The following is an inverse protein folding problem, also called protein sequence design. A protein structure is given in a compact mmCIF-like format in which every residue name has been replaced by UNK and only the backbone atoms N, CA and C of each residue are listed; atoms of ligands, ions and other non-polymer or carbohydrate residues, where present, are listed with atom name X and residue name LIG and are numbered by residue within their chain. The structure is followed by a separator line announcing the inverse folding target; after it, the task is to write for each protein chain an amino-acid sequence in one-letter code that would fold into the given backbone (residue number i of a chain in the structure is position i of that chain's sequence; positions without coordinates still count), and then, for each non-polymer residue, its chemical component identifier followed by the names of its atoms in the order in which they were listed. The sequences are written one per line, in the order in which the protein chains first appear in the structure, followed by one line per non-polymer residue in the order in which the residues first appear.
data_IF_371347790871
#
_entry.id   IF_371347790871
#
_cell.length_a   1.000
_cell.length_b   1.000
_cell.length_c   1.000
_cell.angle_alpha   90.00
_cell.angle_beta   90.00
_cell.angle_gamma   90.00
#
_symmetry.space_group_name_H-M   'P 1'
#
loop_
_entity.id
_entity.type
_entity.pdbx_description
1 polymer ?
#
# COMPACT_ATOMS: atom_id res chain seq x y z
N UNK A 1 2.82 33.77 -23.63
CA UNK A 1 2.65 32.20 -25.15
C UNK A 1 4.16 31.88 -25.85
N UNK A 2 4.75 32.47 -26.13
CA UNK A 2 5.98 31.99 -26.42
C UNK A 2 6.59 31.05 -25.54
N UNK A 3 6.86 30.93 -24.66
CA UNK A 3 7.55 30.66 -23.47
C UNK A 3 7.06 29.27 -23.18
N UNK A 4 5.91 28.80 -23.07
CA UNK A 4 4.71 27.91 -23.06
C UNK A 4 5.14 26.68 -24.57
N UNK A 5 4.99 27.49 -25.67
CA UNK A 5 5.27 26.29 -27.13
C UNK A 5 6.47 26.07 -26.62
N UNK A 6 7.98 26.80 -26.31
CA UNK A 6 8.82 26.29 -26.31
C UNK A 6 9.37 24.94 -25.60
N UNK A 7 8.37 25.09 -24.28
CA UNK A 7 8.93 23.96 -22.84
C UNK A 7 8.04 23.09 -23.49
N UNK A 8 6.57 22.83 -24.10
CA UNK A 8 5.98 21.72 -24.58
C UNK A 8 6.90 20.92 -25.82
N UNK A 9 7.86 22.10 -26.77
CA UNK A 9 8.50 21.33 -27.81
C UNK A 9 10.14 20.64 -27.24
N UNK A 10 9.82 21.30 -26.20
CA UNK A 10 11.63 20.58 -24.98
C UNK A 10 10.84 18.82 -24.39
N UNK A 11 9.90 19.05 -24.10
CA UNK A 11 9.10 17.49 -23.13
C UNK A 11 9.07 16.67 -24.40
N UNK A 12 8.78 17.45 -25.28
CA UNK A 12 8.18 16.34 -26.51
C UNK A 12 9.46 16.00 -27.16
N UNK A 13 10.08 16.34 -27.20
CA UNK A 13 11.78 15.90 -27.65
C UNK A 13 12.08 15.13 -26.62
N UNK A 14 11.88 15.48 -25.37
CA UNK A 14 12.78 14.79 -24.21
C UNK A 14 12.00 13.03 -24.13
N UNK A 15 10.59 13.19 -24.22
CA UNK A 15 9.69 12.06 -24.21
C UNK A 15 10.14 11.14 -25.17
N UNK A 16 10.53 12.08 -26.68
CA UNK A 16 10.85 10.81 -27.61
C UNK A 16 12.18 10.43 -27.98
N UNK A 17 13.32 11.14 -27.44
CA UNK A 17 14.46 10.25 -26.95
C UNK A 17 14.39 9.06 -25.91
N UNK A 18 13.17 9.11 -24.58
CA UNK A 18 13.29 8.17 -23.83
C UNK A 18 12.78 7.35 -24.17
N UNK A 19 12.06 7.45 -25.12
CA UNK A 19 10.76 6.35 -26.04
C UNK A 19 11.54 5.56 -26.86
N UNK A 20 12.66 5.92 -27.31
CA UNK A 20 13.51 5.29 -28.25
C UNK A 20 14.93 4.58 -27.60
N UNK A 21 15.28 4.82 -26.36
CA UNK A 21 16.14 4.27 -25.39
C UNK A 21 15.61 3.29 -24.90
N UNK A 22 14.50 3.08 -24.80
CA UNK A 22 13.36 1.41 -24.32
C UNK A 22 13.31 0.32 -25.24
N UNK A 23 13.59 1.19 -26.77
CA UNK A 23 12.97 -0.05 -27.76
C UNK A 23 14.40 -0.39 -28.14
N UNK A 24 15.38 0.15 -27.61
CA UNK A 24 16.86 -0.81 -27.80
C UNK A 24 17.43 -1.36 -26.72
N UNK A 25 16.35 -1.60 -25.53
CA UNK A 25 16.38 -3.28 -24.15
C UNK A 25 15.55 -4.13 -24.26
N UNK A 26 14.76 -4.15 -25.65
CA UNK A 26 13.92 -5.28 -25.82
C UNK A 26 14.40 -5.97 -26.95
N UNK A 27 15.53 -6.91 -26.42
CA UNK A 27 15.74 -8.29 -27.69
C UNK A 27 14.65 -9.48 -27.47
N UNK A 28 13.26 -8.87 -28.18
CA UNK A 28 12.48 -10.15 -28.05
C UNK A 28 12.61 -11.06 -29.43
N UNK A 29 13.80 -12.20 -29.16
CA UNK A 29 13.68 -12.85 -30.64
C UNK A 29 12.40 -13.56 -30.95
N UNK A 30 11.67 -13.32 -31.75
CA UNK A 30 10.43 -14.15 -32.52
C UNK A 30 10.29 -13.52 -33.92
N UNK A 31 10.65 -14.81 -34.74
CA UNK A 31 10.49 -14.73 -35.84
C UNK A 31 8.90 -13.80 -36.34
N UNK A 32 9.50 -12.78 -37.34
CA UNK A 32 7.94 -12.45 -38.09
C UNK A 32 8.52 -13.04 -39.52
N UNK A 33 7.32 -13.72 -40.09
CA UNK A 33 7.60 -13.27 -41.93
C UNK A 33 7.72 -12.35 -42.43
N UNK A 34 8.61 -12.35 -43.64
CA UNK A 34 8.77 -11.00 -44.48
C UNK A 34 7.91 -11.50 -45.49
N UNK A 35 7.13 -10.51 -45.33
CA UNK A 35 6.29 -10.21 -46.90
C UNK A 35 5.40 -8.98 -46.64
N UNK A 36 5.35 -7.81 -46.91
CA UNK A 36 4.95 -6.75 -46.97
C UNK A 36 5.54 -5.38 -47.52
N UNK A 37 5.62 -5.89 -48.73
CA UNK A 37 6.23 -4.54 -49.75
C UNK A 37 5.42 -3.27 -49.33
N UNK A 38 5.73 -1.89 -49.71
CA UNK A 38 4.67 -1.05 -49.54
C UNK A 38 3.71 -1.31 -50.83
N UNK A 39 2.61 -1.10 -50.57
CA UNK A 39 1.58 -0.51 -51.29
C UNK A 39 1.50 -0.07 -52.68
N UNK A 40 1.79 0.56 -53.28
CA UNK A 40 2.00 1.68 -54.60
C UNK A 40 0.50 2.25 -54.54
N UNK A 41 0.66 3.49 -53.77
CA UNK A 41 -0.52 4.35 -53.82
C UNK A 41 -0.59 5.11 -55.49
N UNK A 42 -1.36 4.67 -56.04
CA UNK A 42 -1.37 4.72 -57.64
C UNK A 42 -2.47 6.21 -58.02
N UNK A 43 -3.32 6.67 -56.85
CA UNK A 43 -4.37 7.33 -57.50
C UNK A 43 -4.07 8.56 -56.54
N UNK A 44 -5.11 9.66 -57.16
CA UNK A 44 -5.44 10.78 -56.06
C UNK A 44 -6.32 10.37 -55.31
N UNK A 45 -6.87 9.97 -55.59
CA UNK A 45 -8.58 8.97 -54.91
C UNK A 45 -8.05 8.12 -53.45
N UNK A 46 -6.77 7.00 -53.27
CA UNK A 46 -6.62 6.36 -52.07
C UNK A 46 -5.92 7.79 -51.42
N UNK A 47 -5.12 8.93 -51.84
CA UNK A 47 -5.06 9.87 -50.85
C UNK A 47 -5.62 10.30 -50.54
N UNK A 48 -6.79 10.89 -50.90
CA UNK A 48 -8.18 11.58 -50.20
C UNK A 48 -8.84 10.81 -49.12
N UNK A 49 -8.98 9.01 -49.71
CA UNK A 49 -9.47 8.04 -48.68
C UNK A 49 -8.78 7.70 -47.62
N UNK A 50 -7.86 7.94 -47.41
CA UNK A 50 -6.51 7.75 -46.09
C UNK A 50 -6.83 8.93 -45.62
N UNK A 51 -6.56 10.36 -46.38
CA UNK A 51 -7.22 11.61 -45.27
C UNK A 51 -8.08 11.54 -44.81
N UNK A 52 -8.72 10.98 -45.33
CA UNK A 52 -10.54 11.15 -44.07
C UNK A 52 -10.96 9.81 -43.51
N UNK A 53 -9.79 8.92 -43.65
CA UNK A 53 -9.65 8.03 -42.51
C UNK A 53 -8.62 8.70 -41.14
N UNK A 54 -7.92 9.23 -41.66
CA UNK A 54 -7.42 10.12 -40.64
C UNK A 54 -7.49 10.68 -40.10
N UNK A 55 -8.87 11.26 -40.57
CA UNK A 55 -9.44 12.91 -40.26
C UNK A 55 -10.25 12.21 -39.15
N UNK A 56 -10.91 10.90 -39.45
CA UNK A 56 -12.27 10.32 -38.60
C UNK A 56 -11.33 9.56 -37.40
N UNK A 57 -10.27 8.84 -37.49
CA UNK A 57 -9.73 8.23 -36.39
C UNK A 57 -9.35 9.93 -35.51
N UNK A 58 -8.93 10.56 -35.74
CA UNK A 58 -8.10 12.43 -35.09
C UNK A 58 -9.78 12.45 -34.24
N UNK A 59 -10.69 12.53 -34.84
CA UNK A 59 -11.84 13.00 -34.57
C UNK A 59 -12.28 12.05 -33.48
N UNK A 60 -12.33 10.57 -33.69
CA UNK A 60 -12.87 9.38 -32.98
C UNK A 60 -11.82 9.39 -31.30
N UNK A 61 -10.42 9.92 -31.61
CA UNK A 61 -9.36 10.13 -30.29
C UNK A 61 -9.96 11.43 -29.46
N UNK A 62 -10.46 12.02 -30.59
CA UNK A 62 -11.17 13.49 -29.20
C UNK A 62 -12.03 13.21 -28.95
N UNK A 63 -13.25 12.62 -29.03
CA UNK A 63 -14.33 12.19 -28.67
C UNK A 63 -14.06 10.91 -27.74
N UNK A 64 -13.45 9.93 -27.93
CA UNK A 64 -12.74 9.54 -26.92
C UNK A 64 -11.87 10.18 -25.39
N UNK A 65 -10.98 11.29 -25.86
CA UNK A 65 -10.94 11.85 -24.73
C UNK A 65 -11.46 12.90 -24.22
N UNK A 66 -12.63 13.43 -24.95
CA UNK A 66 -13.51 14.29 -24.02
C UNK A 66 -14.15 13.51 -23.42
N UNK A 67 -14.45 12.45 -24.02
CA UNK A 67 -15.96 11.36 -23.32
C UNK A 67 -15.05 10.75 -21.92
N UNK A 68 -13.39 10.61 -21.79
CA UNK A 68 -12.82 10.22 -20.90
C UNK A 68 -12.87 11.58 -19.94
N UNK A 69 -12.70 12.68 -19.94
CA UNK A 69 -12.34 13.96 -19.44
C UNK A 69 -13.85 14.53 -18.87
N UNK A 70 -15.32 13.67 -19.72
CA UNK A 70 -16.76 13.92 -18.70
C UNK A 70 -16.99 12.87 -18.01
N UNK A 71 -16.01 11.93 -17.69
CA UNK A 71 -16.27 11.04 -16.46
C UNK A 71 -16.01 12.04 -15.20
N UNK A 72 -17.27 12.52 -14.99
CA UNK A 72 -17.48 13.54 -13.70
C UNK A 72 -16.72 12.58 -12.62
N UNK A 73 -15.49 13.70 -12.25
CA UNK A 73 -15.02 12.59 -10.98
C UNK A 73 -15.78 12.83 -10.03
N UNK A 74 -17.10 11.99 -10.07
CA UNK A 74 -17.81 11.89 -8.57
C UNK A 74 -16.79 12.17 -7.39
N UNK A 75 -17.26 12.85 -6.36
CA UNK A 75 -15.82 13.03 -5.30
C UNK A 75 -16.57 11.37 -4.46
N UNK A 76 -15.20 10.87 -4.19
CA UNK A 76 -16.03 9.59 -3.41
C UNK A 76 -16.25 10.32 -2.36
N UNK A 77 -17.29 9.39 -1.81
CA UNK A 77 -17.63 9.77 -0.80
C UNK A 77 -17.05 9.29 0.45
N UNK A 78 -16.68 10.24 1.07
CA UNK A 78 -15.42 10.20 2.12
C UNK A 78 -15.92 9.33 3.09
N UNK A 79 -15.40 7.90 2.90
CA UNK A 79 -15.47 6.84 3.43
C UNK A 79 -15.05 7.30 4.66
N UNK A 80 -15.95 6.94 5.97
CA UNK A 80 -15.32 7.42 7.59
C UNK A 80 -14.57 6.13 7.91
N UNK A 81 -13.56 5.92 9.06
CA UNK A 81 -13.26 4.95 9.76
C UNK A 81 -14.65 4.31 10.61
N UNK A 82 -15.73 4.07 10.71
CA UNK A 82 -17.06 4.01 11.16
C UNK A 82 -17.34 2.90 9.87
N UNK A 83 -17.75 3.43 8.80
CA UNK A 83 -18.03 2.95 7.68
C UNK A 83 -17.42 2.01 7.07
N UNK A 84 -15.77 2.24 6.86
CA UNK A 84 -14.60 0.74 6.40
C UNK A 84 -14.76 0.19 8.05
N UNK A 85 -15.36 0.09 9.47
CA UNK A 85 -15.47 -1.06 10.13
C UNK A 85 -16.24 -1.84 9.75
N UNK A 86 -17.65 -1.13 9.31
CA UNK A 86 -19.10 -1.89 8.98
C UNK A 86 -18.54 -2.76 8.14
N UNK A 87 -17.86 -2.66 7.11
CA UNK A 87 -17.32 -3.20 6.04
C UNK A 87 -16.50 -4.59 6.44
N UNK A 88 -15.89 -4.04 7.15
CA UNK A 88 -14.19 -5.59 7.90
C UNK A 88 -15.64 -6.45 8.35
N UNK A 89 -16.63 -5.81 9.09
CA UNK A 89 -17.92 -6.64 10.11
C UNK A 89 -17.99 -7.60 8.83
N UNK A 90 -18.77 -7.02 7.86
CA UNK A 90 -19.40 -8.09 6.60
C UNK A 90 -18.72 -8.33 5.94
N UNK A 91 -17.11 -8.19 5.58
CA UNK A 91 -16.44 -9.19 4.66
C UNK A 91 -16.46 -9.96 4.94
N UNK A 92 -16.64 -11.19 4.10
CA UNK A 92 -16.15 -12.57 3.83
C UNK A 92 -15.42 -13.03 1.92
N UNK A 93 -14.67 -11.93 1.76
CA UNK A 93 -13.94 -12.11 0.53
C UNK A 93 -12.62 -13.14 0.06
N UNK A 94 -12.45 -13.58 1.59
CA UNK A 94 -11.65 -14.72 1.28
C UNK A 94 -11.85 -15.76 2.62
N UNK A 95 -11.12 -17.22 3.07
CA UNK A 95 -11.68 -17.91 3.48
C UNK A 95 -11.10 -17.29 5.38
N UNK A 96 -10.41 -16.14 5.62
CA UNK A 96 -9.94 -15.73 7.25
C UNK A 96 -11.18 -15.54 7.53
N UNK A 97 -12.56 -14.30 6.75
CA UNK A 97 -13.79 -13.90 7.09
C UNK A 97 -14.77 -15.13 6.83
N UNK A 98 -14.54 -16.63 6.29
CA UNK A 98 -15.38 -16.85 7.07
C UNK A 98 -15.11 -17.97 8.67
N UNK A 99 -13.68 -17.92 8.36
CA UNK A 99 -13.35 -19.15 9.83
C UNK A 99 -12.95 -18.44 11.11
N UNK A 100 -12.85 -16.98 11.24
CA UNK A 100 -12.54 -15.93 12.11
C UNK A 100 -13.92 -16.22 13.20
N UNK A 101 -13.08 -15.67 14.63
CA UNK A 101 -14.45 -15.24 15.69
C UNK A 101 -14.44 -13.84 15.61
N UNK A 102 -13.54 -13.02 15.53
CA UNK A 102 -14.29 -11.27 15.80
C UNK A 102 -13.31 -11.22 14.60
N UNK A 103 -14.03 -9.74 13.67
CA UNK A 103 -12.62 -9.13 12.74
C UNK A 103 -12.50 -8.04 13.33
N UNK A 104 -10.98 -7.79 13.36
CA UNK A 104 -9.73 -7.18 13.87
C UNK A 104 -10.27 -6.13 13.26
N UNK A 105 -10.47 -5.36 13.20
CA UNK A 105 -10.23 -3.89 12.44
C UNK A 105 -9.30 -2.85 12.41
N UNK A 106 -8.76 -2.63 13.66
CA UNK A 106 -8.04 -1.55 14.05
C UNK A 106 -8.58 -0.64 15.90
N UNK A 107 -7.50 -0.18 16.26
CA UNK A 107 -8.06 0.78 17.42
C UNK A 107 -7.19 2.15 17.68
N UNK A 108 -7.33 2.77 17.96
CA UNK A 108 -6.43 3.64 18.27
C UNK A 108 -7.41 5.51 18.09
N UNK A 109 -6.44 6.44 17.80
CA UNK A 109 -7.20 7.70 17.77
C UNK A 109 -7.20 7.87 16.04
N UNK A 110 -7.88 8.59 15.49
CA UNK A 110 -8.32 8.84 13.61
C UNK A 110 -7.57 9.83 13.49
N UNK A 111 -7.20 10.38 14.74
CA UNK A 111 -5.92 11.62 13.99
C UNK A 111 -4.57 10.98 14.48
N UNK A 112 -4.00 10.01 15.19
CA UNK A 112 -2.79 9.46 15.38
C UNK A 112 -2.04 9.91 14.39
N UNK A 113 -0.67 10.57 14.95
CA UNK A 113 0.69 10.80 14.33
C UNK A 113 0.86 9.98 13.91
N UNK A 114 1.28 8.69 14.97
CA UNK A 114 1.83 7.28 14.62
C UNK A 114 0.74 5.99 14.47
N UNK A 115 1.00 5.32 13.62
CA UNK A 115 0.30 3.96 13.58
C UNK A 115 1.61 3.03 13.21
N UNK A 116 1.00 1.64 14.13
CA UNK A 116 1.44 0.78 14.34
C UNK A 116 1.02 -0.18 13.40
N UNK A 117 1.54 -1.23 12.43
CA UNK A 117 1.22 -2.28 11.52
C UNK A 117 1.73 -3.48 11.91
N UNK A 118 0.83 -4.71 12.14
CA UNK A 118 1.24 -5.65 12.08
C UNK A 118 0.92 -7.03 11.29
N UNK A 119 1.22 -7.81 10.73
CA UNK A 119 0.80 -8.93 10.20
C UNK A 119 -0.70 -9.27 10.04
N UNK A 120 -1.25 -9.83 11.17
CA UNK A 120 -2.36 -10.33 11.63
C UNK A 120 -2.96 -10.62 12.50
N UNK A 121 -4.02 -10.48 13.03
CA UNK A 121 -4.92 -11.37 14.67
C UNK A 121 -3.99 -12.61 14.80
N UNK A 122 -3.64 -12.78 16.13
CA UNK A 122 -3.41 -14.25 16.62
C UNK A 122 -4.70 -14.70 17.49
N UNK A 123 -4.86 -15.48 18.33
CA UNK A 123 -5.67 -16.30 19.40
C UNK A 123 -6.40 -15.07 20.05
N UNK A 124 -5.82 -14.52 20.43
CA UNK A 124 -6.24 -13.35 21.98
C UNK A 124 -7.37 -12.37 21.44
N UNK A 125 -6.17 -11.81 19.91
CA UNK A 125 -7.26 -10.76 18.84
C UNK A 125 -8.07 -11.49 18.42
N UNK A 126 -8.44 -12.63 18.18
CA UNK A 126 -9.43 -12.82 17.36
C UNK A 126 -10.70 -13.11 18.34
N UNK A 127 -10.38 -13.80 19.28
CA UNK A 127 -11.19 -13.70 20.53
C UNK A 127 -11.76 -12.15 21.20
N UNK A 128 -11.14 -11.34 21.15
CA UNK A 128 -11.22 -10.05 22.03
C UNK A 128 -11.95 -9.06 20.79
N UNK A 129 -11.33 -9.59 19.19
CA UNK A 129 -11.79 -8.76 18.42
C UNK A 129 -10.90 -6.99 18.22
N UNK A 130 -9.60 -7.26 18.70
CA UNK A 130 -8.93 -5.68 19.31
C UNK A 130 -7.40 -6.31 18.83
N UNK A 131 -6.47 -5.12 17.85
CA UNK A 131 -5.35 -5.93 17.48
C UNK A 131 -4.38 -5.70 18.54
N UNK A 132 -3.49 -6.89 18.96
CA UNK A 132 -2.15 -6.36 20.20
C UNK A 132 -2.58 -6.62 21.24
N UNK A 133 -3.79 -7.53 21.95
CA UNK A 133 -4.10 -7.74 23.17
C UNK A 133 -3.30 -9.29 23.85
N UNK A 134 -2.80 -9.56 23.15
CA UNK A 134 -2.12 -10.89 23.66
C UNK A 134 -0.76 -10.33 24.31
N UNK A 135 0.38 -11.47 24.88
CA UNK A 135 1.34 -11.21 25.20
C UNK A 135 2.45 -10.11 24.42
N UNK A 136 2.43 -9.86 23.50
CA UNK A 136 3.13 -9.57 22.33
C UNK A 136 2.54 -7.87 22.19
N UNK A 137 1.14 -7.86 22.57
CA UNK A 137 0.30 -6.57 22.69
C UNK A 137 0.93 -5.70 23.62
N UNK A 138 0.90 -6.43 24.99
CA UNK A 138 1.52 -6.05 26.42
C UNK A 138 2.87 -5.21 26.58
N UNK A 139 4.34 -6.37 25.47
CA UNK A 139 4.77 -5.77 25.61
C UNK A 139 4.97 -4.02 24.28
N UNK A 140 4.16 -4.24 23.08
CA UNK A 140 3.95 -2.77 22.48
C UNK A 140 3.66 -2.11 23.69
N UNK A 141 3.07 -1.90 24.81
CA UNK A 141 2.08 -0.63 25.13
C UNK A 141 3.03 -0.09 26.13
N UNK A 142 4.06 -1.45 27.09
CA UNK A 142 5.08 -0.76 27.64
C UNK A 142 6.85 -0.09 27.01
N UNK A 143 6.79 -0.66 25.25
CA UNK A 143 7.46 -0.03 24.47
C UNK A 143 7.55 1.77 24.60
N UNK A 144 5.60 1.86 23.78
CA UNK A 144 4.85 3.04 23.64
C UNK A 144 4.93 3.88 24.98
N UNK A 145 5.14 3.55 26.05
CA UNK A 145 4.82 4.31 27.13
C UNK A 145 5.89 4.88 28.10
N UNK A 146 6.49 3.58 27.39
CA UNK A 146 8.47 3.72 28.08
C UNK A 146 9.35 4.46 27.48
N UNK A 147 9.17 4.04 25.93
CA UNK A 147 10.12 5.32 25.32
C UNK A 147 9.64 6.35 24.89
N UNK A 148 8.22 6.59 24.18
CA UNK A 148 7.44 7.33 23.33
C UNK A 148 6.87 8.08 24.19
N UNK A 149 6.34 7.38 25.67
CA UNK A 149 5.62 8.40 26.52
C UNK A 149 3.81 8.60 25.74
N UNK A 150 3.54 7.09 25.10
CA UNK A 150 2.06 7.38 23.97
C UNK A 150 1.42 6.12 25.07
N UNK A 151 -0.12 6.17 25.12
CA UNK A 151 -0.91 5.60 25.12
C UNK A 151 -1.31 4.68 24.08
N UNK A 152 -2.18 3.73 24.23
CA UNK A 152 -2.73 3.15 23.11
C UNK A 152 -3.67 4.28 22.08
N UNK A 153 -4.49 5.37 22.63
CA UNK A 153 -5.32 6.15 22.40
C UNK A 153 -4.72 7.45 22.01
N UNK A 154 -3.50 7.21 21.92
CA UNK A 154 -2.82 8.70 21.52
C UNK A 154 -2.11 7.94 19.74
N UNK A 155 -2.29 7.02 19.35
CA UNK A 155 -1.75 6.26 18.00
C UNK A 155 -3.11 5.29 17.45
N UNK A 156 -2.45 4.70 16.67
CA UNK A 156 -3.17 4.18 15.87
C UNK A 156 -2.61 2.70 15.75
N UNK A 157 -3.16 1.55 15.70
CA UNK A 157 -2.44 -0.20 16.09
C UNK A 157 -3.53 -0.80 14.91
N UNK A 158 -2.95 -1.48 13.51
CA UNK A 158 -3.91 -2.15 12.82
C UNK A 158 -3.05 -3.22 12.36
N UNK A 159 -3.30 -4.37 11.51
CA UNK A 159 -2.90 -5.56 10.64
C UNK A 159 -2.93 -5.30 9.41
N UNK A 160 -1.97 -5.44 8.55
CA UNK A 160 -2.72 -5.80 7.44
C UNK A 160 -3.67 -6.29 6.81
N UNK A 161 -3.77 -8.10 7.45
CA UNK A 161 -5.10 -9.15 7.89
C UNK A 161 -6.03 -8.49 8.57
N UNK A 162 -7.61 -8.33 9.01
CA UNK A 162 -8.28 -8.25 9.38
C UNK A 162 -8.58 -9.25 10.37
N UNK A 163 -8.41 -10.28 9.69
CA UNK A 163 -8.74 -11.53 10.21
C UNK A 163 -7.62 -12.72 10.54
N UNK A 164 -7.68 -13.44 11.81
CA UNK A 164 -7.05 -14.81 12.41
C UNK A 164 -6.75 -15.41 10.85
N UNK A 165 -5.34 -15.72 10.56
CA UNK A 165 -4.97 -16.79 10.12
C UNK A 165 -4.41 -18.11 10.24
N UNK A 166 -5.73 -19.12 10.33
CA UNK A 166 -5.50 -20.35 10.99
C UNK A 166 -5.17 -21.54 10.25
N UNK A 167 -4.09 -21.97 10.91
CA UNK A 167 -3.86 -23.58 10.03
C UNK A 167 -5.15 -24.56 10.15
N UNK A 168 -5.71 -24.42 11.09
CA UNK A 168 -6.50 -25.07 10.88
C UNK A 168 -8.13 -24.72 11.36
N UNK A 169 -8.42 -23.82 10.71
CA UNK A 169 -10.11 -23.33 10.25
C UNK A 169 -10.79 -23.95 11.54
N UNK A 170 -11.08 -25.25 11.26
CA UNK A 170 -12.47 -25.94 11.95
C UNK A 170 -11.96 -26.00 13.43
N UNK A 171 -10.52 -25.82 14.08
CA UNK A 171 -10.99 -25.50 15.31
C UNK A 171 -10.12 -24.36 15.68
N UNK A 172 -11.30 -22.96 15.96
CA UNK A 172 -10.47 -21.73 16.09
C UNK A 172 -10.18 -21.42 17.22
N UNK A 173 -10.78 -22.57 18.47
CA UNK A 173 -10.18 -22.18 19.83
C UNK A 173 -8.91 -23.02 20.18
N UNK A 174 -7.94 -23.76 19.01
CA UNK A 174 -6.93 -24.33 19.31
C UNK A 174 -5.86 -23.19 19.54
N UNK A 175 -4.88 -23.47 20.49
CA UNK A 175 -3.86 -22.76 21.14
C UNK A 175 -2.94 -22.89 19.91
N UNK A 176 -1.77 -22.31 19.70
CA UNK A 176 -0.87 -22.71 18.56
C UNK A 176 -1.52 -22.54 16.87
N UNK A 177 -2.48 -22.02 16.46
CA UNK A 177 -3.18 -22.15 15.20
C UNK A 177 -2.79 -21.37 14.48
N UNK A 178 -1.68 -20.57 14.90
CA UNK A 178 -1.54 -18.96 14.10
C UNK A 178 -0.65 -19.34 12.73
N UNK A 179 -0.97 -19.33 11.91
CA UNK A 179 0.20 -19.14 10.65
C UNK A 179 0.15 -17.62 9.82
N UNK A 180 1.25 -17.36 8.93
CA UNK A 180 1.11 -15.94 8.40
C UNK A 180 0.27 -16.13 7.51
N UNK A 181 -0.48 -14.87 6.91
CA UNK A 181 -1.30 -14.89 5.83
C UNK A 181 -0.87 -14.93 4.68
N UNK A 182 -1.63 -15.67 3.82
CA UNK A 182 -1.23 -16.07 2.44
C UNK A 182 -1.47 -14.94 1.47
N UNK A 183 -0.21 -14.86 0.39
CA UNK A 183 -0.40 -13.65 -0.31
C UNK A 183 -2.00 -13.26 -0.75
N UNK A 184 -2.66 -13.91 -1.30
CA UNK A 184 -4.20 -13.80 -2.05
C UNK A 184 -5.12 -13.35 -0.97
N UNK A 185 -5.02 -13.67 0.50
CA UNK A 185 -5.08 -13.57 1.38
C UNK A 185 -4.77 -11.92 1.92
N UNK A 186 -3.71 -11.43 2.05
CA UNK A 186 -2.86 -10.20 1.85
C UNK A 186 -3.74 -9.30 0.64
N UNK A 187 -3.73 -9.70 -0.66
CA UNK A 187 -4.29 -8.80 -1.66
C UNK A 187 -5.53 -8.06 -1.74
N UNK A 188 -6.54 -9.53 -0.91
CA UNK A 188 -7.79 -8.92 -0.75
C UNK A 188 -7.84 -8.30 0.27
N UNK A 189 -7.28 -8.39 1.42
CA UNK A 189 -7.08 -7.84 2.61
C UNK A 189 -6.50 -5.97 2.66
N UNK A 190 -5.57 -5.98 1.75
CA UNK A 190 -5.07 -4.76 1.58
C UNK A 190 -5.78 -3.51 1.83
N UNK A 191 -6.85 -3.51 0.60
CA UNK A 191 -7.54 -2.02 0.62
C UNK A 191 -8.15 -1.69 2.00
N UNK A 192 -8.21 -2.35 2.82
CA UNK A 192 -8.81 -1.71 4.11
C UNK A 192 -7.32 -1.37 5.10
N UNK A 193 -6.66 -1.60 5.06
CA UNK A 193 -5.56 -1.33 5.48
C UNK A 193 -5.21 0.66 4.71
N UNK A 194 -5.12 0.60 3.82
CA UNK A 194 -4.81 1.75 2.56
C UNK A 194 -5.95 2.72 2.85
N UNK A 195 -7.26 2.31 3.07
CA UNK A 195 -8.31 3.40 3.70
C UNK A 195 -8.40 3.78 4.94
N UNK A 196 -7.06 2.98 5.94
CA UNK A 196 -6.83 3.70 7.03
C UNK A 196 -6.03 4.49 7.15
N UNK A 197 -4.70 4.12 6.57
CA UNK A 197 -3.98 5.40 6.18
C UNK A 197 -4.42 6.64 5.51
N UNK A 198 -5.64 6.30 4.60
CA UNK A 198 -5.48 7.52 3.76
C UNK A 198 -6.53 8.17 4.57
N UNK A 199 -7.55 7.39 5.76
CA UNK A 199 -8.08 8.20 6.55
C UNK A 199 -7.48 9.15 7.70
N UNK A 200 -6.53 8.29 7.73
CA UNK A 200 -5.61 8.70 9.79
C UNK A 200 -4.86 9.62 9.14
N UNK A 201 -4.25 9.62 7.69
CA UNK A 201 -2.88 10.03 7.73
C UNK A 201 -1.75 10.21 8.14
N UNK A 202 -1.18 8.87 9.42
CA UNK A 202 0.08 9.73 10.42
C UNK A 202 1.36 10.14 9.57
N UNK A 203 1.65 10.87 10.73
CA UNK A 203 2.79 11.15 10.41
C UNK A 203 4.45 10.24 10.15
N UNK A 204 3.86 9.09 11.04
CA UNK A 204 5.00 7.71 10.82
C UNK A 204 4.13 6.14 10.58
N UNK A 205 4.63 5.55 9.96
CA UNK A 205 3.97 3.91 10.12
C UNK A 205 5.26 3.31 10.65
N UNK A 206 5.42 2.24 11.56
CA UNK A 206 5.81 1.40 12.14
C UNK A 206 5.36 0.18 12.08
N UNK A 207 5.81 -0.04 10.75
CA UNK A 207 5.57 -1.81 10.50
C UNK A 207 6.24 -2.53 11.66
N UNK A 208 6.12 -3.46 12.13
CA UNK A 208 6.18 -4.51 12.99
C UNK A 208 6.03 -6.15 12.79
N UNK A 209 7.97 -5.92 12.26
CA UNK A 209 8.43 -7.81 12.06
C UNK A 209 8.33 -7.55 9.99
N UNK A 210 8.61 -9.03 9.51
CA UNK A 210 9.29 -8.92 8.32
C UNK A 210 7.98 -8.48 7.14
N UNK A 211 6.72 -9.26 7.60
CA UNK A 211 5.92 -9.13 6.74
C UNK A 211 5.46 -7.75 6.47
N UNK A 212 4.97 -6.92 7.72
CA UNK A 212 4.18 -5.51 7.57
C UNK A 212 5.32 -4.65 6.66
N UNK A 213 6.48 -5.18 7.06
CA UNK A 213 7.65 -4.19 6.42
C UNK A 213 7.58 -4.57 5.07
N UNK A 214 7.78 -5.83 4.69
CA UNK A 214 7.89 -6.12 3.36
C UNK A 214 7.02 -5.32 2.49
N UNK A 215 5.45 -5.80 2.90
CA UNK A 215 4.37 -4.85 2.10
C UNK A 215 4.03 -3.47 1.73
N UNK A 216 4.42 -2.40 3.40
CA UNK A 216 4.91 -1.17 3.60
C UNK A 216 5.51 -1.08 2.45
N UNK A 217 6.69 -1.44 2.08
CA UNK A 217 7.67 -1.03 1.71
C UNK A 217 8.09 -1.45 -0.04
N UNK A 218 7.08 -2.22 -0.34
CA UNK A 218 6.66 -3.29 -1.34
C UNK A 218 8.04 -3.82 -2.27
N UNK A 219 9.06 -4.54 -0.58
CA UNK A 219 10.23 -4.89 -0.98
C UNK A 219 10.29 -6.41 -0.09
N UNK A 220 11.53 -7.19 -0.87
CA UNK A 220 11.64 -8.37 -0.57
C UNK A 220 12.96 -8.61 0.65
N UNK A 221 13.58 -7.58 0.96
CA UNK A 221 14.36 -7.32 2.00
C UNK A 221 13.82 -7.91 2.93
N UNK A 222 15.03 -8.66 4.17
CA UNK A 222 14.35 -8.90 5.30
C UNK A 222 14.64 -8.08 6.16
N UNK A 223 14.03 -7.85 7.82
CA UNK A 223 13.54 -7.41 8.34
C UNK A 223 14.85 -6.50 9.47
N UNK A 224 15.93 -7.43 9.19
CA UNK A 224 17.37 -7.16 10.01
C UNK A 224 18.04 -6.27 8.79
N UNK A 225 17.96 -6.35 7.45
CA UNK A 225 18.39 -5.24 6.59
C UNK A 225 17.53 -3.67 6.62
N UNK A 226 16.01 -3.91 6.89
CA UNK A 226 15.30 -2.92 6.95
C UNK A 226 15.58 -1.84 8.13
N UNK A 227 15.35 -2.51 9.45
CA UNK A 227 15.27 -2.28 10.60
C UNK A 227 16.65 -1.10 10.63
N UNK A 228 16.22 0.15 11.43
CA UNK A 228 16.94 0.80 12.00
C UNK A 228 17.23 2.32 10.43
N UNK A 229 16.57 2.02 9.67
CA UNK A 229 16.24 3.35 8.53
C UNK A 229 15.29 4.21 8.52
N UNK A 230 14.92 5.59 8.21
CA UNK A 230 13.74 5.69 7.72
C UNK A 230 13.41 5.85 6.06
N UNK A 231 12.55 5.40 5.79
CA UNK A 231 11.93 5.29 4.40
C UNK A 231 10.15 6.41 4.56
N UNK A 232 10.24 6.38 2.80
CA UNK A 232 9.39 7.10 2.63
C UNK A 232 8.27 6.03 2.44
N UNK A 233 6.89 6.00 2.68
CA UNK A 233 5.60 5.47 2.32
C UNK A 233 5.70 6.05 0.70
N UNK A 234 6.14 4.73 -0.37
CA UNK A 234 5.18 4.62 -1.25
C UNK A 234 3.98 4.16 -2.05
N UNK A 235 3.07 5.09 -2.31
CA UNK A 235 1.43 5.04 -1.86
C UNK A 235 1.11 5.46 -3.62
N UNK A 236 0.50 4.57 -4.04
CA UNK A 236 -0.70 5.02 -5.16
C UNK A 236 -1.71 5.40 -4.54
N UNK A 237 -2.12 5.36 -3.11
CA UNK A 237 -3.24 5.92 -2.56
C UNK A 237 -3.67 7.27 -3.33
N UNK A 238 -4.46 7.79 -3.68
CA UNK A 238 -5.12 9.21 -3.98
C UNK A 238 -5.36 9.54 -2.81
N UNK A 239 -4.87 11.11 -2.96
CA UNK A 239 -5.39 12.03 -1.32
C UNK A 239 -4.53 12.17 -0.25
N UNK A 240 -3.05 11.38 -0.02
CA UNK A 240 -2.31 11.69 1.15
C UNK A 240 -2.31 13.03 0.86
N UNK A 241 -2.16 13.85 2.21
CA UNK A 241 -1.89 15.28 2.07
C UNK A 241 -0.26 15.58 2.15
N UNK A 242 0.62 14.78 2.97
CA UNK A 242 2.34 14.68 3.04
C UNK A 242 2.94 13.49 2.38
N UNK A 243 4.13 13.30 2.72
CA UNK A 243 4.80 12.17 2.61
C UNK A 243 4.65 11.72 4.37
N UNK A 244 4.62 10.40 4.29
CA UNK A 244 4.24 9.75 5.26
C UNK A 244 5.79 8.81 5.53
N UNK A 245 6.44 8.82 7.01
CA UNK A 245 7.71 8.25 6.95
C UNK A 245 7.48 7.15 7.49
N UNK A 246 8.37 5.83 6.82
CA UNK A 246 7.88 4.34 7.45
C UNK A 246 9.27 4.01 8.32
N UNK A 247 9.60 3.16 9.48
CA UNK A 247 10.62 2.94 10.22
C UNK A 247 10.14 1.80 10.71
N UNK A 248 10.58 0.37 9.84
CA UNK A 248 10.29 -0.80 10.31
C UNK A 248 11.22 -1.45 11.65
N UNK A 249 10.82 -2.09 13.17
CA UNK A 249 11.41 -2.46 13.41
C UNK A 249 10.72 -4.35 13.95
N UNK A 250 11.64 -5.10 14.83
CA UNK A 250 10.85 -6.43 15.04
C UNK A 250 9.78 -6.39 15.53
N UNK A 251 9.19 -7.30 15.06
CA UNK A 251 7.81 -7.56 15.36
C UNK A 251 7.89 -8.24 17.63
N UNK A 252 6.65 -7.84 18.32
CA UNK A 252 7.22 -8.01 19.50
C UNK A 252 6.90 -9.13 20.46
N UNK A 253 6.43 -10.11 18.91
CA UNK A 253 6.43 -11.57 19.41
C UNK A 253 8.44 -11.88 19.27
N UNK A 254 8.83 -11.52 18.62
CA UNK A 254 10.40 -11.85 18.10
C UNK A 254 11.25 -11.66 19.98
N UNK A 255 10.82 -10.34 20.37
CA UNK A 255 11.44 -9.91 21.44
C UNK A 255 11.16 -10.75 22.86
N UNK A 256 10.16 -11.68 22.72
CA UNK A 256 9.70 -12.37 24.12
C UNK A 256 10.62 -13.52 23.39
N UNK A 257 11.02 -14.22 22.28
CA UNK A 257 11.64 -15.25 21.60
C UNK A 257 13.40 -15.13 21.70
N UNK A 258 13.77 -13.75 21.44
CA UNK A 258 14.71 -13.42 22.20
C UNK A 258 15.31 -11.76 22.20
N UNK A 259 15.79 -11.78 23.06
CA UNK A 259 15.46 -10.59 24.36
C UNK A 259 16.86 -9.69 23.40
N UNK A 260 17.99 -10.66 23.14
CA UNK A 260 18.44 -9.80 22.22
C UNK A 260 19.07 -8.67 21.07
N UNK A 261 17.21 -8.91 20.53
CA UNK A 261 16.60 -7.73 19.95
C UNK A 261 16.05 -6.90 20.04
N UNK A 262 15.93 -6.49 21.21
CA UNK A 262 15.20 -5.39 22.31
C UNK A 262 16.29 -4.13 22.44
N UNK A 263 17.63 -4.44 22.22
CA UNK A 263 18.13 -3.12 22.05
C UNK A 263 18.08 -2.67 20.92
N UNK A 264 17.96 -3.32 19.93
CA UNK A 264 17.68 -3.03 18.62
C UNK A 264 16.52 -2.03 18.05
N UNK A 265 15.62 -2.91 18.76
CA UNK A 265 13.83 -2.64 18.71
C UNK A 265 13.76 -1.20 19.60
N UNK A 266 14.82 -1.26 20.36
CA UNK A 266 15.39 0.40 21.29
C UNK A 266 15.50 1.84 20.44
N UNK A 267 16.83 1.21 19.72
CA UNK A 267 16.85 2.22 18.56
C UNK A 267 15.73 2.62 17.49
N UNK A 268 15.50 1.47 16.81
CA UNK A 268 14.22 2.26 16.20
C UNK A 268 13.24 2.87 16.55
N UNK A 269 12.77 3.17 17.62
CA UNK A 269 11.80 3.22 18.73
C UNK A 269 12.09 4.85 18.55
N UNK A 270 13.46 5.40 19.13
CA UNK A 270 14.26 6.18 18.68
C UNK A 270 14.10 7.18 18.10
N UNK A 271 13.86 6.56 16.73
CA UNK A 271 14.05 7.40 15.73
C UNK A 271 12.57 7.52 15.60
N UNK A 272 11.61 7.06 15.52
CA UNK A 272 10.28 7.31 15.44
C UNK A 272 10.10 8.53 16.73
N UNK A 273 10.63 8.29 17.84
CA UNK A 273 10.58 9.75 19.16
C UNK A 273 10.69 11.07 18.54
N UNK A 274 12.41 11.36 17.60
CA UNK A 274 12.95 11.90 17.09
C UNK A 274 12.16 12.54 15.76
N UNK A 275 11.79 11.49 15.04
CA UNK A 275 10.74 12.34 14.48
C UNK A 275 9.32 12.89 14.44
N UNK A 276 8.72 12.25 15.66
CA UNK A 276 7.33 13.01 15.88
C UNK A 276 7.78 14.32 16.64
N UNK A 277 8.63 14.41 17.11
CA UNK A 277 9.19 15.54 18.60
C UNK A 277 9.37 16.82 17.23
N UNK A 278 10.25 16.30 15.88
CA UNK A 278 10.43 17.32 15.09
C UNK A 278 9.37 17.39 14.49
N UNK A 279 8.38 16.83 13.90
CA UNK A 279 6.77 17.36 13.53
C UNK A 279 6.07 17.98 13.94
N UNK A 280 6.46 18.18 15.79
CA UNK A 280 5.34 18.96 16.31
C UNK A 280 5.95 19.96 16.79
N UNK A 281 6.88 20.66 16.45
CA UNK A 281 7.46 22.22 16.14
C UNK A 281 6.92 22.74 15.02
#
# INVERSE_FOLDING_TARGET
MSHLKDELKKLSRDLRAWLKDQDENLIYTSAVPSDNAPANIDSVEDLMAETEKNEAMAAAEHLFFQAAAEKKFEPQKKISLESLREQVIACRDCPLGISRLNPVFGIGSPKAKLMFVGEGPGFQEDHQGEPFVGRSGQLLDKIMEKVLSLRRSDVYIANIVKCHPMKNPETPEAHSNDRPPAPDEIEKCRHYLEEQIRIIQPVCIVPLGSVAAKFLLKTNKGISFLRGHVYDYESDIPGLRHTIKVIPTYHPAALLRNQNLKRDTWHDILLVKDLLDSASQ
#
